data_IF_767531091219
#
_entry.id   IF_767531091219
#
_cell.length_a   1.000
_cell.length_b   1.000
_cell.length_c   1.000
_cell.angle_alpha   90.00
_cell.angle_beta   90.00
_cell.angle_gamma   90.00
#
_symmetry.space_group_name_H-M   'P 1'
#
loop_
_entity.id
_entity.type
_entity.pdbx_description
1 polymer ?
#
# COMPACT_ATOMS: atom_id res chain seq x y z
N UNK A 1 11.59 -23.21 6.06
CA UNK A 1 11.98 -22.39 6.80
C UNK A 1 10.57 -22.07 7.38
N UNK A 2 10.68 -21.83 8.37
CA UNK A 2 9.77 -21.43 9.92
C UNK A 2 9.70 -19.84 9.33
N UNK A 3 8.46 -19.50 8.77
CA UNK A 3 8.42 -18.11 8.17
C UNK A 3 7.91 -16.87 9.80
N UNK A 4 8.58 -16.06 10.11
CA UNK A 4 8.59 -15.09 11.12
C UNK A 4 7.34 -13.81 10.85
N UNK A 5 6.74 -14.09 12.03
CA UNK A 5 5.84 -13.16 11.53
C UNK A 5 6.05 -11.61 11.58
N UNK A 6 5.41 -10.82 10.64
CA UNK A 6 6.21 -9.61 10.32
C UNK A 6 5.77 -8.71 11.48
N UNK A 7 6.48 -8.35 12.06
CA UNK A 7 6.48 -6.93 12.98
C UNK A 7 6.41 -5.66 12.78
N UNK A 8 7.13 -4.98 11.52
CA UNK A 8 7.13 -3.66 11.42
C UNK A 8 6.39 -3.38 10.07
N UNK A 9 5.72 -1.89 10.15
CA UNK A 9 5.11 -2.15 9.01
C UNK A 9 5.67 -1.94 7.28
N UNK A 10 7.04 -1.84 7.72
CA UNK A 10 8.02 -1.61 6.94
C UNK A 10 8.32 -2.96 6.03
N UNK A 11 8.36 -4.26 7.07
CA UNK A 11 8.29 -5.58 6.36
C UNK A 11 6.67 -6.55 6.08
N UNK A 12 5.38 -5.67 6.12
CA UNK A 12 4.80 -5.76 6.03
C UNK A 12 4.34 -5.49 4.20
N UNK A 13 4.96 -4.60 4.60
CA UNK A 13 4.75 -3.46 2.69
C UNK A 13 6.08 -4.01 2.47
N UNK A 14 7.20 -3.77 2.37
CA UNK A 14 8.28 -4.62 1.34
C UNK A 14 7.91 -6.40 1.30
N UNK A 15 6.94 -7.01 1.96
CA UNK A 15 6.55 -8.40 1.61
C UNK A 15 5.89 -8.72 0.39
N UNK A 16 4.61 -7.46 0.58
CA UNK A 16 3.53 -6.91 -0.13
C UNK A 16 4.11 -7.11 -1.48
N UNK A 17 4.71 -6.06 -1.52
CA UNK A 17 5.54 -5.70 -2.51
C UNK A 17 6.45 -6.28 -3.47
N UNK A 18 7.33 -7.22 -2.84
CA UNK A 18 7.91 -8.18 -3.71
C UNK A 18 6.56 -9.97 -3.84
N UNK A 19 5.85 -9.63 -3.19
CA UNK A 19 4.36 -10.74 -4.15
C UNK A 19 3.75 -10.19 -5.07
N UNK A 20 3.66 -8.63 -5.44
CA UNK A 20 3.08 -8.28 -6.00
C UNK A 20 4.18 -8.14 -7.83
N UNK A 21 5.24 -8.13 -7.52
CA UNK A 21 6.08 -8.12 -8.26
C UNK A 21 6.36 -9.41 -8.66
N UNK A 22 5.78 -10.17 -8.05
CA UNK A 22 6.03 -11.67 -8.33
C UNK A 22 4.90 -12.36 -9.36
N UNK A 23 4.20 -11.98 -8.88
CA UNK A 23 2.45 -12.09 -9.27
C UNK A 23 2.47 -11.11 -10.54
N UNK A 24 2.85 -9.98 -10.96
CA UNK A 24 2.95 -9.56 -12.22
C UNK A 24 4.13 -10.75 -13.05
N UNK A 25 4.88 -10.78 -12.51
CA UNK A 25 5.86 -11.63 -13.59
C UNK A 25 4.97 -13.12 -14.01
N UNK A 26 4.77 -13.68 -12.81
CA UNK A 26 3.88 -15.05 -13.36
C UNK A 26 2.94 -14.50 -14.54
N UNK A 27 2.54 -13.52 -14.04
CA UNK A 27 0.93 -13.14 -15.41
C UNK A 27 2.17 -12.53 -16.79
N UNK A 28 3.19 -13.09 -16.85
CA UNK A 28 3.53 -12.51 -17.98
C UNK A 28 4.31 -10.68 -18.17
N UNK A 29 4.23 -10.22 -17.01
CA UNK A 29 4.55 -8.57 -16.95
C UNK A 29 5.70 -8.37 -16.40
N UNK A 30 6.63 -7.38 -16.67
CA UNK A 30 7.56 -6.99 -15.84
C UNK A 30 6.79 -5.83 -14.94
N UNK A 31 7.30 -5.72 -13.38
CA UNK A 31 6.78 -5.07 -12.81
C UNK A 31 8.20 -4.47 -12.07
N UNK A 32 8.11 -2.79 -11.81
CA UNK A 32 9.69 -2.15 -11.83
C UNK A 32 8.62 -1.42 -10.14
N UNK A 33 9.61 -1.85 -9.06
CA UNK A 33 9.39 -1.23 -7.82
C UNK A 33 10.18 0.30 -7.98
N UNK A 34 9.22 1.50 -8.04
CA UNK A 34 9.66 3.01 -8.03
C UNK A 34 9.31 3.52 -6.70
N UNK A 35 9.05 2.69 -5.23
CA UNK A 35 9.07 3.42 -4.10
C UNK A 35 10.63 3.97 -4.34
N UNK A 36 10.46 5.59 -2.86
CA UNK A 36 11.75 6.30 -3.44
C UNK A 36 12.13 6.97 -4.48
N UNK A 37 11.27 6.66 -5.37
CA UNK A 37 12.00 7.98 -6.67
C UNK A 37 11.13 9.38 -6.95
N UNK A 38 9.88 9.39 -6.03
CA UNK A 38 9.13 10.59 -6.23
C UNK A 38 7.77 10.15 -6.84
N UNK A 39 7.60 8.90 -7.22
CA UNK A 39 6.58 7.94 -7.77
C UNK A 39 5.43 8.20 -7.47
N UNK A 40 4.63 8.57 -8.24
CA UNK A 40 3.30 8.67 -7.44
C UNK A 40 2.46 7.43 -7.09
N UNK A 41 2.45 5.97 -7.48
CA UNK A 41 2.15 5.24 -7.06
C UNK A 41 3.84 3.93 -6.56
N UNK A 42 3.58 2.73 -6.30
CA UNK A 42 4.81 1.98 -5.94
C UNK A 42 5.26 1.24 -6.61
N UNK A 43 4.81 0.77 -7.63
CA UNK A 43 4.76 -0.29 -9.07
C UNK A 43 4.25 0.52 -10.01
N UNK A 44 5.08 -0.09 -11.36
CA UNK A 44 5.27 0.61 -12.65
C UNK A 44 5.13 -0.94 -13.49
N UNK A 45 3.87 -1.72 -14.02
CA UNK A 45 3.85 -2.40 -14.72
C UNK A 45 3.06 -2.75 -16.28
N UNK A 46 4.14 -2.64 -17.30
CA UNK A 46 3.30 -2.48 -18.50
C UNK A 46 3.09 -0.74 -18.36
N UNK A 47 1.41 -0.75 -18.59
CA UNK A 47 0.91 0.48 -19.19
C UNK A 47 0.05 0.86 -17.56
N UNK A 48 0.37 -0.02 -16.66
CA UNK A 48 -0.58 0.15 -15.70
C UNK A 48 0.37 0.69 -14.51
N UNK A 49 -0.35 1.67 -13.88
CA UNK A 49 0.25 2.61 -12.06
C UNK A 49 -0.27 1.66 -11.26
N UNK A 50 0.10 1.26 -10.11
CA UNK A 50 -0.08 0.26 -9.63
C UNK A 50 0.21 1.16 -8.09
N UNK A 51 -1.02 1.20 -7.05
CA UNK A 51 -0.82 1.38 -5.94
C UNK A 51 -1.17 0.14 -5.14
N UNK A 52 -0.01 -0.17 -4.17
CA UNK A 52 -0.03 -1.70 -3.27
C UNK A 52 -0.61 -1.29 -2.06
N UNK A 53 -1.52 -1.77 -1.32
CA UNK A 53 -2.19 -1.82 -0.01
C UNK A 53 -1.75 -3.18 0.60
N UNK A 54 -1.24 -3.18 1.89
CA UNK A 54 -1.38 -4.28 2.47
C UNK A 54 -1.63 -4.38 4.08
N UNK A 55 -2.74 -5.73 3.87
CA UNK A 55 -3.59 -6.08 5.35
C UNK A 55 -2.93 -7.14 6.09
N UNK A 56 -2.38 -7.32 7.40
CA UNK A 56 -2.07 -7.84 7.88
C UNK A 56 -3.17 -9.22 8.01
N UNK A 57 -4.74 -9.30 7.58
CA UNK A 57 -5.48 -10.25 7.95
C UNK A 57 -6.66 -9.74 6.49
N UNK A 58 -6.93 -8.57 6.56
CA UNK A 58 -8.59 -8.32 5.25
C UNK A 58 -8.25 -7.29 5.28
N UNK A 59 -8.65 -6.58 4.25
CA UNK A 59 -9.06 -5.55 3.83
C UNK A 59 -11.06 -5.14 4.24
N UNK A 60 -11.40 -6.66 4.44
CA UNK A 60 -12.83 -6.49 4.18
C UNK A 60 -13.19 -5.52 5.32
N UNK A 61 -14.55 -4.36 4.96
CA UNK A 61 -14.80 -2.84 6.01
C UNK A 61 -14.29 -2.11 5.75
N UNK A 62 -12.89 -2.35 5.41
CA UNK A 62 -11.94 -1.09 6.11
C UNK A 62 -12.07 -0.05 4.45
N UNK A 63 -11.81 1.51 4.75
CA UNK A 63 -11.77 2.12 4.08
C UNK A 63 -9.87 2.16 3.51
N UNK A 64 -9.85 2.60 2.26
CA UNK A 64 -8.52 2.42 1.48
C UNK A 64 -8.49 4.12 1.50
N UNK A 65 -6.85 3.75 2.16
CA UNK A 65 -6.53 5.79 2.42
C UNK A 65 -5.35 5.88 1.03
N UNK A 66 -5.94 6.90 -0.16
CA UNK A 66 -4.95 7.37 -0.68
C UNK A 66 -4.35 8.67 -0.20
N UNK A 67 -3.20 9.05 -1.32
CA UNK A 67 -2.48 10.26 -1.03
C UNK A 67 -3.12 10.97 -1.66
N UNK A 68 -3.43 12.47 -1.86
CA UNK A 68 -3.82 13.69 -3.19
C UNK A 68 -3.42 13.36 -4.08
N UNK A 69 -2.34 12.72 -4.69
CA UNK A 69 -1.30 12.77 -5.69
C UNK A 69 -2.32 11.41 -6.60
N UNK A 70 -2.26 10.35 -5.65
CA UNK A 70 -2.74 9.08 -6.07
C UNK A 70 -4.64 9.18 -6.68
N UNK A 71 -5.22 9.85 -5.88
CA UNK A 71 -6.62 10.06 -6.10
C UNK A 71 -6.14 11.06 -6.92
N UNK A 72 -5.45 11.94 -7.72
CA UNK A 72 -5.80 12.71 -8.43
C UNK A 72 -5.16 11.87 -9.91
N UNK A 73 -4.27 11.22 -9.28
CA UNK A 73 -3.94 10.03 -10.81
C UNK A 73 -4.80 9.35 -11.33
N UNK A 74 -5.65 8.40 -10.04
CA UNK A 74 -6.37 7.38 -10.77
C UNK A 74 -8.10 8.43 -11.59
N UNK A 75 -7.99 9.54 -11.21
CA UNK A 75 -8.96 10.30 -11.74
C UNK A 75 -8.54 10.99 -13.06
N UNK A 76 -7.48 11.19 -13.15
CA UNK A 76 -7.07 11.30 -14.84
C UNK A 76 -6.83 10.29 -15.26
N UNK A 77 -6.33 9.20 -15.37
CA UNK A 77 -6.13 8.09 -16.05
C UNK A 77 -6.59 7.09 -15.66
N UNK A 78 -7.81 6.80 -15.60
CA UNK A 78 -8.53 5.54 -14.06
C UNK A 78 -8.42 3.81 -15.22
N UNK A 79 -8.13 3.70 -16.71
CA UNK A 79 -7.73 2.77 -16.78
C UNK A 79 -5.94 2.26 -16.64
N UNK A 80 -5.31 3.23 -16.55
CA UNK A 80 -4.02 2.92 -15.91
C UNK A 80 -3.52 2.71 -14.87
N UNK A 81 -4.68 3.46 -13.63
CA UNK A 81 -4.24 3.38 -11.55
C UNK A 81 -4.79 2.04 -11.96
N UNK A 82 -4.14 1.41 -10.96
CA UNK A 82 -4.54 0.44 -10.13
C UNK A 82 -4.26 0.25 -8.43
N UNK A 83 -5.38 -0.18 -7.85
CA UNK A 83 -5.26 -0.82 -6.05
C UNK A 83 -4.86 -2.20 -6.70
N UNK A 84 -3.36 -2.39 -5.90
CA UNK A 84 -3.30 -3.90 -5.89
C UNK A 84 -3.60 -3.96 -4.02
N UNK A 85 -4.21 -4.73 -3.65
CA UNK A 85 -4.83 -5.05 -2.38
C UNK A 85 -4.07 -6.40 -1.56
N UNK A 86 -2.94 -6.16 -1.04
CA UNK A 86 -2.71 -8.10 -0.77
C UNK A 86 -3.14 -7.96 1.05
N UNK A 87 -3.57 -9.63 1.16
CA UNK A 87 -4.22 -9.73 2.13
C UNK A 87 -3.46 -10.53 2.96
N UNK A 88 -3.46 -11.28 4.32
CA UNK A 88 -3.00 -11.87 4.93
C UNK A 88 -1.36 -11.94 5.06
N UNK A 89 -0.53 -10.94 5.23
CA UNK A 89 0.61 -10.53 5.03
C UNK A 89 1.03 -10.60 6.28
N UNK A 90 0.72 -10.29 7.31
CA UNK A 90 1.34 -10.28 8.69
C UNK A 90 2.17 -11.55 9.02
N UNK A 91 1.63 -13.04 8.65
CA UNK A 91 2.07 -14.60 8.64
C UNK A 91 3.21 -14.55 8.33
N UNK A 92 3.52 -13.53 7.04
CA UNK A 92 4.75 -14.08 6.99
C UNK A 92 5.36 -14.79 5.16
N UNK A 93 4.38 -15.43 5.06
CA UNK A 93 4.51 -16.90 4.23
C UNK A 93 3.59 -16.10 2.86
N UNK A 94 4.19 -15.73 1.45
CA UNK A 94 3.56 -15.62 0.45
C UNK A 94 2.60 -16.47 0.41
N UNK A 95 2.90 -18.03 0.14
CA UNK A 95 1.87 -18.78 0.05
C UNK A 95 1.08 -18.88 0.62
N UNK A 96 0.36 -18.55 1.46
CA UNK A 96 -0.63 -17.43 2.14
C UNK A 96 -1.26 -16.26 2.04
N UNK A 97 -0.51 -15.79 1.33
CA UNK A 97 -1.12 -14.07 0.75
C UNK A 97 -2.29 -14.20 -0.35
N UNK A 98 -2.85 -12.96 -0.09
CA UNK A 98 -4.30 -13.02 -1.29
C UNK A 98 -4.22 -11.90 -2.00
N UNK A 99 -4.04 -11.47 -2.88
CA UNK A 99 -3.91 -10.65 -4.10
C UNK A 99 -5.58 -10.22 -4.77
N UNK A 100 -6.06 -8.97 -4.49
CA UNK A 100 -7.21 -8.57 -5.32
C UNK A 100 -6.85 -7.18 -5.84
N UNK A 101 -7.09 -7.01 -7.28
CA UNK A 101 -6.67 -6.32 -8.17
C UNK A 101 -7.55 -5.59 -8.11
N UNK A 102 -7.90 -4.24 -8.27
CA UNK A 102 -9.03 -3.54 -8.32
C UNK A 102 -8.54 -2.26 -9.15
N UNK A 103 -9.00 -1.98 -10.66
CA UNK A 103 -9.13 -1.34 -11.72
C UNK A 103 -10.29 -1.09 -12.60
N UNK A 104 -10.29 -0.45 -13.23
CA UNK A 104 -10.98 -0.21 -14.45
C UNK A 104 -13.38 0.52 -13.66
N UNK A 105 -13.94 -0.21 -14.16
CA UNK A 105 -15.08 0.12 -13.55
C UNK A 105 -15.14 0.27 -12.42
N UNK A 106 -14.54 -1.11 -11.52
CA UNK A 106 -14.69 -1.10 -9.75
C UNK A 106 -13.94 0.05 -9.04
N UNK A 107 -12.54 -0.16 -9.51
CA UNK A 107 -11.90 1.45 -8.44
C UNK A 107 -12.92 2.70 -8.84
N UNK A 108 -13.13 3.31 -10.12
CA UNK A 108 -13.97 3.96 -10.39
C UNK A 108 -15.13 4.16 -9.80
N UNK A 109 -16.38 3.18 -9.41
CA UNK A 109 -17.35 3.28 -8.19
C UNK A 109 -16.61 3.29 -6.75
N UNK A 110 -15.17 3.00 -6.51
CA UNK A 110 -14.77 3.06 -5.28
C UNK A 110 -14.57 4.82 -5.26
N UNK A 111 -13.88 5.12 -5.61
CA UNK A 111 -13.05 6.71 -6.51
C UNK A 111 -14.43 7.77 -6.23
N UNK A 112 -15.45 7.20 -7.16
CA UNK A 112 -16.69 7.99 -6.75
C UNK A 112 -17.65 8.29 -5.62
N UNK A 113 -17.02 7.61 -4.59
CA UNK A 113 -17.56 7.57 -2.78
C UNK A 113 -16.50 7.83 -2.25
N UNK A 114 -15.31 8.35 -2.58
CA UNK A 114 -13.88 8.55 -1.94
C UNK A 114 -14.51 9.93 -0.97
N UNK A 115 -14.13 10.29 0.32
CA UNK A 115 -14.08 11.29 1.02
C UNK A 115 -13.24 11.88 1.22
N UNK A 116 -13.06 13.43 1.07
CA UNK A 116 -11.44 13.89 1.28
C UNK A 116 -11.21 14.21 2.70
N UNK A 117 -10.35 13.65 2.89
CA UNK A 117 -10.02 14.24 4.94
C UNK A 117 -9.00 14.80 4.79
N UNK A 118 -8.55 15.90 5.85
CA UNK A 118 -7.26 16.73 5.73
C UNK A 118 -6.60 16.28 7.08
N UNK A 119 -5.20 15.96 6.84
CA UNK A 119 -4.85 15.78 8.51
C UNK A 119 -3.52 16.40 8.58
N UNK A 120 -2.87 16.26 9.55
CA UNK A 120 -1.05 17.13 9.67
C UNK A 120 -0.55 16.00 10.58
N UNK A 121 0.54 16.16 9.38
CA UNK A 121 1.26 14.97 10.37
C UNK A 121 2.69 15.95 11.38
N UNK A 122 2.07 15.88 12.81
CA UNK A 122 2.88 16.48 13.44
C UNK A 122 4.49 15.60 13.95
N UNK A 123 5.26 16.46 13.84
CA UNK A 123 6.29 15.12 14.27
C UNK A 123 6.97 15.41 15.88
N UNK A 124 7.02 13.99 16.47
CA UNK A 124 7.75 14.31 17.50
C UNK A 124 8.94 13.98 17.70
N UNK A 125 10.00 14.69 17.79
CA UNK A 125 11.51 14.47 18.15
C UNK A 125 11.70 14.01 19.13
N UNK A 126 12.62 12.64 19.09
CA UNK A 126 13.37 12.08 20.46
C UNK A 126 13.78 12.62 21.64
N UNK A 127 14.56 13.62 21.18
CA UNK A 127 14.62 14.63 22.25
C UNK A 127 13.34 15.21 23.02
N UNK A 128 12.11 15.53 22.79
CA UNK A 128 10.88 16.23 23.04
C UNK A 128 10.43 14.98 23.93
N UNK A 129 10.07 14.04 23.22
CA UNK A 129 9.60 12.82 23.83
C UNK A 129 10.47 12.32 25.19
N UNK A 130 11.73 11.90 24.90
CA UNK A 130 12.41 12.08 26.27
C UNK A 130 12.72 13.10 27.32
N UNK A 131 12.33 14.41 26.97
CA UNK A 131 12.56 15.69 27.37
C UNK A 131 11.25 15.48 28.50
N UNK A 132 9.40 15.30 27.89
CA UNK A 132 9.01 15.07 28.13
C UNK A 132 7.87 13.53 29.49
N UNK A 133 9.07 12.66 28.90
CA UNK A 133 8.81 11.53 29.76
C UNK A 133 9.71 12.17 31.33
N UNK A 134 11.06 12.53 31.09
CA UNK A 134 11.20 12.79 32.04
C UNK A 134 10.86 13.95 33.71
N UNK A 135 9.87 14.43 33.04
CA UNK A 135 8.62 14.83 34.13
C UNK A 135 7.53 14.57 34.40
N UNK A 136 7.26 13.58 34.08
CA UNK A 136 6.37 12.65 35.11
C UNK A 136 7.49 11.66 36.08
N UNK A 137 8.29 11.35 36.08
CA UNK A 137 9.26 10.66 36.95
C UNK A 137 9.58 12.09 38.62
#
# INVERSE_FOLDING_TARGET
MATSELRSPKQVEDAAISFVVQQEKLAGREAIDTRYQGAVADLVSGDRIIEVKAAGTSFRGQDLWLETRQVQAARADPDRFWLYLVENVRQGDPAHFRLLRVGGEQLQQLMAKARERHYYEVPLPVAVYDAVLALDD
#
